data_IF_968754640933
#
_entry.id   IF_968754640933
#
_cell.length_a   1.000
_cell.length_b   1.000
_cell.length_c   1.000
_cell.angle_alpha   90.00
_cell.angle_beta   90.00
_cell.angle_gamma   90.00
#
_symmetry.space_group_name_H-M   'P 1'
#
loop_
_entity.id
_entity.type
_entity.pdbx_description
1 polymer ?
#
# COMPACT_ATOMS: atom_id res chain seq x y z
N UNK A 1 18.36 -4.93 -8.70
CA UNK A 1 17.45 -5.83 -9.19
C UNK A 1 16.01 -5.01 -8.46
N UNK A 2 15.98 -4.65 -6.97
CA UNK A 2 14.90 -3.83 -6.44
C UNK A 2 14.82 -2.29 -7.12
N UNK A 3 15.56 -1.49 -7.61
CA UNK A 3 15.49 -0.49 -8.92
C UNK A 3 15.15 -0.85 -10.20
N UNK A 4 15.07 -1.94 -10.49
CA UNK A 4 14.57 -2.09 -12.04
C UNK A 4 13.10 -2.77 -11.77
N UNK A 5 12.85 -2.83 -10.59
CA UNK A 5 11.74 -3.44 -10.57
C UNK A 5 10.62 -3.17 -9.81
N UNK A 6 10.97 -1.69 -9.29
CA UNK A 6 10.30 -0.81 -8.18
C UNK A 6 10.27 0.36 -8.57
N UNK A 7 11.41 0.72 -9.35
CA UNK A 7 11.64 2.49 -9.45
C UNK A 7 12.38 2.95 -8.40
N UNK A 8 12.36 2.28 -7.21
CA UNK A 8 13.07 3.29 -6.21
C UNK A 8 14.45 2.51 -6.03
N UNK A 9 15.08 3.37 -5.09
CA UNK A 9 16.35 3.21 -4.58
C UNK A 9 15.96 2.63 -3.15
N UNK A 10 16.90 1.89 -2.38
CA UNK A 10 16.86 1.09 -0.86
C UNK A 10 17.34 2.29 -0.55
N UNK A 11 15.92 2.54 0.27
CA UNK A 11 15.94 3.83 1.22
C UNK A 11 15.07 3.46 2.65
N UNK A 12 15.23 4.13 3.98
CA UNK A 12 14.56 3.46 5.05
C UNK A 12 13.19 4.50 4.98
N UNK A 13 13.13 5.42 3.92
CA UNK A 13 11.83 5.82 3.16
C UNK A 13 10.82 4.82 3.10
N UNK A 14 11.09 3.95 2.55
CA UNK A 14 10.39 3.36 1.98
C UNK A 14 10.12 1.89 3.00
N UNK A 15 8.58 1.91 2.97
CA UNK A 15 7.59 0.29 4.19
C UNK A 15 8.68 -0.92 3.83
N UNK A 16 9.66 -1.61 3.01
CA UNK A 16 9.88 -2.58 2.96
C UNK A 16 11.03 -2.61 4.00
N UNK A 17 12.08 -1.98 4.11
CA UNK A 17 12.67 -1.54 5.17
C UNK A 17 12.57 -1.57 6.54
N UNK A 18 11.49 -0.63 6.41
CA UNK A 18 10.20 -0.58 7.81
C UNK A 18 9.87 -1.70 8.09
N UNK A 19 9.32 -2.64 7.41
CA UNK A 19 8.66 -3.79 8.01
C UNK A 19 10.06 -4.74 7.92
N UNK A 20 11.02 -5.01 7.21
CA UNK A 20 11.93 -5.55 7.67
C UNK A 20 12.28 -5.54 8.98
N UNK A 21 13.14 -3.90 9.37
CA UNK A 21 13.23 -3.74 10.80
C UNK A 21 12.30 -3.74 11.68
N UNK A 22 10.64 -4.09 12.03
CA UNK A 22 10.16 -4.63 12.66
C UNK A 22 9.93 -5.85 12.84
N UNK A 23 10.30 -6.62 11.93
CA UNK A 23 10.42 -8.24 11.71
C UNK A 23 11.71 -8.51 12.74
N UNK A 24 12.53 -7.69 12.33
CA UNK A 24 14.13 -8.20 13.19
C UNK A 24 14.14 -7.88 14.50
N UNK A 25 13.69 -6.40 14.80
CA UNK A 25 13.98 -5.96 16.26
C UNK A 25 12.63 -5.98 16.83
N UNK A 26 11.57 -6.20 16.48
CA UNK A 26 10.28 -6.51 17.39
C UNK A 26 10.16 -7.90 17.82
N UNK A 27 9.85 -7.69 19.34
CA UNK A 27 9.57 -8.83 20.02
C UNK A 27 8.48 -9.67 19.56
N UNK A 28 8.26 -10.47 19.01
CA UNK A 28 6.89 -11.52 18.58
C UNK A 28 6.30 -11.02 17.40
N UNK A 29 7.01 -10.44 16.40
CA UNK A 29 6.23 -9.75 15.28
C UNK A 29 6.89 -11.22 13.91
N UNK A 30 7.89 -11.37 14.12
CA UNK A 30 8.09 -12.96 13.25
C UNK A 30 7.09 -13.62 13.86
N UNK A 31 7.15 -14.00 15.01
CA UNK A 31 6.02 -15.13 15.62
C UNK A 31 4.21 -14.22 15.21
N UNK A 32 3.86 -13.60 15.48
CA UNK A 32 2.79 -12.93 14.89
C UNK A 32 2.53 -13.27 13.32
N UNK A 33 3.64 -12.88 12.22
CA UNK A 33 3.51 -12.69 11.00
C UNK A 33 3.59 -14.70 10.99
N UNK A 34 4.04 -15.18 11.45
CA UNK A 34 3.95 -16.49 11.14
C UNK A 34 2.50 -17.06 11.57
N UNK A 35 2.10 -17.08 12.61
CA UNK A 35 1.07 -17.35 13.24
C UNK A 35 -0.81 -16.41 11.91
N UNK A 36 -0.45 -16.10 11.31
CA UNK A 36 -1.06 -15.45 10.09
C UNK A 36 -2.15 -14.11 11.13
N UNK A 37 -1.40 -13.47 12.68
CA UNK A 37 -1.75 -12.31 13.15
C UNK A 37 -1.30 -11.11 12.83
N UNK A 38 -0.86 -11.16 12.17
CA UNK A 38 -0.14 -9.68 11.44
C UNK A 38 -0.51 -9.25 10.36
N UNK A 39 -0.82 -7.96 9.88
CA UNK A 39 -1.33 -7.13 8.68
C UNK A 39 -0.48 -6.59 8.96
N UNK A 40 0.12 -6.19 7.54
CA UNK A 40 1.15 -4.74 7.20
C UNK A 40 -0.41 -3.79 6.40
N UNK A 41 0.34 -2.70 6.73
CA UNK A 41 -0.77 -1.52 5.49
C UNK A 41 -0.18 0.04 5.32
N UNK A 42 0.12 0.74 4.67
CA UNK A 42 -0.14 1.87 4.33
C UNK A 42 -1.09 2.36 5.12
N UNK A 43 -0.53 3.93 5.24
CA UNK A 43 -2.04 4.70 5.94
C UNK A 43 -3.40 4.66 5.12
N UNK A 44 -3.30 4.28 3.79
CA UNK A 44 -5.19 4.26 3.04
C UNK A 44 -5.07 2.99 3.77
N UNK A 45 -4.81 1.93 3.50
CA UNK A 45 -5.36 0.23 4.12
C UNK A 45 -5.88 0.41 5.24
N UNK A 46 -5.17 1.16 6.49
CA UNK A 46 -5.38 1.03 7.81
C UNK A 46 -6.72 2.03 7.88
N UNK A 47 -6.86 3.30 6.94
CA UNK A 47 -8.26 3.83 7.11
C UNK A 47 -9.06 2.85 6.36
N UNK A 48 -9.00 2.11 5.31
CA UNK A 48 -10.00 0.85 4.88
C UNK A 48 -10.40 0.26 6.01
N UNK A 49 -9.27 -0.38 6.03
CA UNK A 49 -9.92 -1.50 7.66
C UNK A 49 -10.16 -0.98 8.39
N UNK A 50 -10.28 0.27 8.81
CA UNK A 50 -10.63 1.14 10.38
C UNK A 50 -12.45 1.52 9.50
N UNK A 51 -12.58 1.97 8.23
CA UNK A 51 -14.14 2.44 8.23
C UNK A 51 -14.61 1.11 7.73
N UNK A 52 -14.23 0.33 7.46
CA UNK A 52 -14.95 -1.42 7.24
C UNK A 52 -15.33 -2.04 8.73
N UNK A 53 -14.35 -1.44 9.58
CA UNK A 53 -14.26 -2.83 10.06
C UNK A 53 -13.90 -3.92 10.42
N UNK A 54 -12.52 -3.85 9.69
CA UNK A 54 -11.78 -4.70 9.60
C UNK A 54 -12.17 -6.08 8.57
N UNK A 55 -13.09 -5.32 7.57
CA UNK A 55 -13.69 -6.37 6.77
C UNK A 55 -12.35 -6.53 5.27
N UNK A 56 -12.47 -5.21 4.91
CA UNK A 56 -11.42 -5.16 4.07
C UNK A 56 -9.78 -4.82 4.07
N UNK A 57 -8.78 -5.20 3.89
CA UNK A 57 -7.63 -5.08 3.76
C UNK A 57 -6.71 -5.02 2.68
N UNK A 58 -6.98 -3.73 2.36
CA UNK A 58 -6.85 -3.44 0.58
C UNK A 58 -5.57 -2.21 0.45
N UNK A 59 -5.10 -1.87 -0.75
CA UNK A 59 -4.24 -0.34 -0.92
C UNK A 59 -4.55 -0.24 -2.50
N UNK A 60 -4.20 0.48 -2.94
CA UNK A 60 -3.96 0.86 -4.14
C UNK A 60 -2.55 0.60 -4.93
N UNK A 61 -2.83 1.01 -6.36
CA UNK A 61 -1.47 0.64 -7.01
C UNK A 61 -0.68 1.66 -6.88
N UNK A 62 -0.90 2.88 -6.66
CA UNK A 62 -0.45 3.88 -6.58
C UNK A 62 0.63 4.07 -5.14
N UNK A 63 -0.50 3.55 -4.14
CA UNK A 63 0.05 3.53 -2.84
C UNK A 63 1.35 2.29 -2.49
N UNK A 64 0.89 0.92 -3.39
CA UNK A 64 1.66 -0.10 -3.58
C UNK A 64 3.21 0.78 -3.83
N UNK A 65 2.95 1.47 -5.03
CA UNK A 65 4.23 1.87 -5.82
C UNK A 65 5.37 1.94 -4.87
N UNK A 66 4.91 2.74 -3.47
CA UNK A 66 5.73 3.67 -2.49
C UNK A 66 6.44 2.29 -1.75
N UNK A 67 6.33 1.18 -1.57
CA UNK A 67 6.82 0.54 -0.78
C UNK A 67 7.75 -0.08 -0.84
N UNK A 68 8.37 -0.25 -2.23
CA UNK A 68 9.66 -0.37 -2.15
C UNK A 68 9.69 -2.42 -2.48
N UNK A 69 8.53 -2.54 -2.70
CA UNK A 69 8.24 -3.98 -2.28
C UNK A 69 6.95 -4.94 -3.30
N UNK A 70 6.17 -3.72 -4.36
CA UNK A 70 5.94 -4.01 -5.36
C UNK A 70 6.29 -3.55 -6.12
N UNK A 71 6.11 -4.60 -7.74
CA UNK A 71 6.53 -4.47 -8.96
C UNK A 71 5.94 -3.55 -10.03
N UNK A 72 6.31 -2.63 -10.27
CA UNK A 72 5.37 -1.52 -10.99
C UNK A 72 5.05 -2.51 -12.60
N UNK A 73 6.05 -3.55 -12.84
CA UNK A 73 6.25 -3.82 -14.62
C UNK A 73 5.35 -5.09 -14.19
N UNK A 74 5.07 -5.71 -13.23
CA UNK A 74 3.76 -6.43 -13.20
C UNK A 74 2.37 -6.23 -12.68
N UNK A 75 2.69 -5.34 -11.70
CA UNK A 75 1.61 -4.58 -11.22
C UNK A 75 1.37 -5.65 -9.89
N UNK A 76 2.07 -6.04 -9.07
CA UNK A 76 2.33 -7.03 -8.10
C UNK A 76 3.24 -7.02 -7.07
N UNK A 77 2.69 -7.90 -6.06
CA UNK A 77 4.01 -7.89 -4.79
C UNK A 77 4.84 -8.57 -5.36
N UNK A 78 6.09 -8.24 -5.08
CA UNK A 78 7.48 -8.84 -6.11
C UNK A 78 7.97 -10.02 -5.26
N UNK A 79 7.49 -10.94 -5.18
CA UNK A 79 8.13 -12.33 -4.71
C UNK A 79 9.38 -12.32 -4.50
N UNK A 80 10.44 -12.00 -5.12
CA UNK A 80 12.11 -12.31 -5.04
C UNK A 80 11.98 -11.12 -4.03
N UNK A 81 11.83 -10.05 -4.07
CA UNK A 81 11.95 -8.80 -3.21
C UNK A 81 11.48 -9.29 -1.74
N UNK A 82 10.23 -9.80 -1.56
CA UNK A 82 9.70 -10.65 -0.54
C UNK A 82 10.73 -11.41 0.35
N UNK A 83 10.86 -12.33 -0.78
CA UNK A 83 11.66 -13.49 0.12
C UNK A 83 13.17 -13.09 0.52
N UNK A 84 13.68 -11.85 0.16
CA UNK A 84 14.81 -11.12 0.58
C UNK A 84 14.93 -10.82 1.53
N UNK A 85 13.62 -10.09 1.50
CA UNK A 85 13.10 -9.16 2.95
C UNK A 85 12.60 -10.00 4.23
N UNK A 86 12.79 -11.48 3.90
CA UNK A 86 12.02 -12.49 4.75
C UNK A 86 10.53 -11.95 5.05
N UNK A 87 9.92 -11.36 4.16
CA UNK A 87 8.49 -10.54 4.22
C UNK A 87 7.33 -11.67 3.76
N UNK A 88 5.95 -12.28 4.57
CA UNK A 88 5.36 -13.30 4.09
C UNK A 88 4.53 -12.79 2.95
N UNK A 89 4.35 -12.58 2.13
CA UNK A 89 2.75 -12.22 0.99
C UNK A 89 1.31 -11.57 1.91
N UNK A 90 0.90 -12.91 3.28
CA UNK A 90 -0.15 -13.05 3.49
C UNK A 90 -0.16 -11.90 4.12
N UNK A 91 0.75 -11.19 4.86
CA UNK A 91 0.50 -9.94 5.83
C UNK A 91 0.40 -8.74 4.76
N UNK A 92 0.53 -8.81 3.84
CA UNK A 92 -0.04 -7.13 2.21
C UNK A 92 -0.76 -7.48 2.41
N UNK A 93 -1.85 -5.90 2.01
CA UNK A 93 -3.16 -5.55 1.41
C UNK A 93 -3.17 -6.53 0.11
N UNK A 94 -4.39 -6.93 -0.34
CA UNK A 94 -4.97 -7.03 -1.62
C UNK A 94 -4.21 -5.37 -2.31
N UNK A 95 -3.81 -5.57 -3.47
CA UNK A 95 -3.74 -4.13 -4.42
C UNK A 95 -4.91 -4.45 -5.14
N UNK A 96 -5.55 -3.30 -5.54
CA UNK A 96 -6.73 -2.62 -6.44
C UNK A 96 -5.84 -1.68 -7.41
N UNK A 97 -7.13 -1.12 -8.31
CA UNK A 97 -7.12 -0.01 -8.88
C UNK A 97 -7.73 0.91 -8.11
N UNK A 98 -6.90 1.84 -8.83
CA UNK A 98 -7.18 3.20 -7.87
C UNK A 98 -9.03 3.88 -7.55
N UNK A 99 -9.59 3.42 -8.64
CA UNK A 99 -10.91 2.91 -8.89
C UNK A 99 -11.55 2.05 -9.14
N UNK A 100 -11.68 1.09 -7.98
CA UNK A 100 -12.18 0.06 -7.64
C UNK A 100 -13.13 -0.22 -6.50
N UNK A 101 -13.77 -1.04 -5.92
CA UNK A 101 -14.28 -1.40 -4.84
C UNK A 101 -13.71 -1.80 -3.41
N UNK A 102 -13.50 -0.79 -2.88
CA UNK A 102 -12.56 -1.04 -1.20
C UNK A 102 -13.42 -1.28 -0.13
N UNK A 103 -15.16 -1.90 -0.82
CA UNK A 103 -16.46 -1.97 0.48
C UNK A 103 -16.62 -0.61 0.77
N UNK A 104 -17.48 -0.70 1.97
CA UNK A 104 -18.56 0.06 2.64
C UNK A 104 -17.95 0.52 3.74
N UNK A 105 -18.06 2.03 4.21
CA UNK A 105 -17.80 2.12 5.47
C UNK A 105 -19.25 1.36 6.58
N UNK A 106 -18.75 1.21 7.70
CA UNK A 106 -19.52 0.61 8.89
C UNK A 106 -20.59 1.87 9.42
N UNK A 107 -21.58 1.19 9.36
CA UNK A 107 -23.25 2.57 9.44
C UNK A 107 -22.57 3.72 10.94
N UNK A 108 -22.27 2.54 11.95
CA UNK A 108 -21.84 3.13 12.81
C UNK A 108 -20.82 4.24 13.14
N UNK A 109 -19.97 4.50 12.20
CA UNK A 109 -18.95 5.61 11.91
C UNK A 109 -19.64 6.73 11.46
N UNK A 110 -20.84 6.60 10.16
CA UNK A 110 -21.48 7.87 9.22
C UNK A 110 -22.52 7.57 9.41
N UNK A 111 -23.20 6.85 9.93
CA UNK A 111 -24.84 7.07 10.32
C UNK A 111 -25.72 6.29 9.32
N UNK A 112 -24.65 5.61 8.00
CA UNK A 112 -25.20 5.25 7.04
C UNK A 112 -24.07 4.38 6.33
N UNK A 113 -24.01 3.21 5.38
CA UNK A 113 -23.44 2.95 4.57
C UNK A 113 -22.44 3.59 3.64
N UNK A 114 -21.27 3.91 3.23
CA UNK A 114 -20.66 5.14 2.16
C UNK A 114 -19.73 4.36 1.53
N UNK A 115 -20.02 3.66 -0.08
CA UNK A 115 -18.87 3.23 -0.94
C UNK A 115 -17.61 3.64 -0.89
N UNK A 116 -16.46 3.10 -0.47
CA UNK A 116 -15.30 3.60 -0.76
C UNK A 116 -14.72 3.53 -2.29
N UNK A 117 -15.39 3.90 -3.27
CA UNK A 117 -14.98 3.82 -4.93
C UNK A 117 -13.33 4.08 -5.11
N UNK A 118 -12.77 4.77 -4.84
CA UNK A 118 -11.37 5.61 -4.86
C UNK A 118 -10.64 5.22 -3.89
N UNK A 119 -9.23 4.92 -3.74
CA UNK A 119 -8.22 5.17 -3.36
C UNK A 119 -7.38 5.35 -4.15
N UNK A 120 -6.26 6.14 -3.77
CA UNK A 120 -4.48 6.58 -4.61
C UNK A 120 -4.34 8.10 -3.97
N UNK A 121 -2.81 7.55 -3.64
CA UNK A 121 -1.67 8.57 -3.16
C UNK A 121 -1.50 9.51 -3.42
N UNK A 122 -1.53 10.94 -2.43
CA UNK A 122 -1.93 12.29 -2.08
C UNK A 122 -0.50 12.42 -3.78
N UNK A 123 0.36 12.21 -4.14
CA UNK A 123 0.99 12.69 -4.99
C UNK A 123 0.48 12.37 -6.84
N UNK A 124 -0.02 11.20 -6.66
CA UNK A 124 -0.50 10.51 -7.79
C UNK A 124 -2.18 11.42 -8.01
N UNK A 125 -2.56 11.74 -6.86
CA UNK A 125 -4.04 12.50 -6.91
C UNK A 125 -3.75 13.92 -7.27
N UNK A 126 -3.02 14.41 -6.77
CA UNK A 126 -2.68 16.05 -7.12
C UNK A 126 -2.26 15.83 -8.57
N UNK A 127 -1.32 14.79 -9.02
CA UNK A 127 -1.37 14.69 -10.62
C UNK A 127 -2.63 14.95 -11.44
N UNK A 128 -3.43 14.19 -11.02
CA UNK A 128 -4.87 14.06 -11.93
C UNK A 128 -5.56 15.29 -11.26
N UNK A 129 -5.47 15.64 -10.27
CA UNK A 129 -6.03 17.15 -10.25
C UNK A 129 -5.50 18.28 -10.85
N UNK A 130 -4.45 18.19 -11.16
CA UNK A 130 -3.48 19.00 -12.35
C UNK A 130 -4.10 19.50 -13.73
N UNK A 131 -5.00 18.35 -14.04
CA UNK A 131 -5.67 17.73 -15.18
C UNK A 131 -4.01 17.22 -16.26
N UNK A 132 -2.60 16.22 -15.38
CA UNK A 132 -1.72 16.39 -15.91
C UNK A 132 -2.07 14.83 -16.68
N UNK A 133 -2.94 14.32 -18.00
CA UNK A 133 -3.16 13.24 -18.66
C UNK A 133 -2.61 12.95 -19.69
N UNK A 134 -1.76 13.89 -20.38
CA UNK A 134 -1.17 14.04 -21.76
C UNK A 134 0.53 13.88 -21.42
N UNK A 135 0.93 12.91 -22.28
CA UNK A 135 2.66 12.48 -22.46
C UNK A 135 3.16 13.64 -22.28
N UNK A 136 4.02 13.94 -21.54
CA UNK A 136 4.93 15.35 -21.60
C UNK A 136 4.22 16.47 -20.64
N UNK A 137 3.04 16.43 -19.82
CA UNK A 137 2.16 17.03 -18.79
C UNK A 137 3.15 17.19 -17.82
N UNK A 138 3.47 18.26 -16.79
CA UNK A 138 4.08 17.85 -15.54
C UNK A 138 3.19 18.79 -14.49
N UNK A 139 3.49 18.18 -13.36
CA UNK A 139 3.48 18.76 -11.91
C UNK A 139 4.35 18.86 -11.45
N UNK A 140 4.28 20.27 -10.35
CA UNK A 140 5.52 19.94 -9.35
C UNK A 140 4.62 20.75 -8.26
N UNK A 141 5.53 19.68 -6.49
CA UNK A 141 4.77 19.92 -5.73
C UNK A 141 6.39 20.64 -4.97
N UNK A 142 5.74 21.79 -4.52
CA UNK A 142 7.16 22.34 -3.14
C UNK A 142 6.20 22.39 -1.78
N UNK A 143 7.59 21.37 -1.26
CA UNK A 143 7.42 21.42 0.38
C UNK A 143 8.27 22.23 1.26
#
# INVERSE_FOLDING_TARGET
>A
MVFNKTGLLIDSYFSGTKIKWILDNVPKARKLMNNKQLMFGTIDSFLIWKLTRGKVHATDATNASRTMIYNISSNKWDDAILKLLKIKKHILPEVKNCADDFGQTHKSLTGKSIPINGVVGDQQSATIGQCCFEPGSLKSTYG
#
